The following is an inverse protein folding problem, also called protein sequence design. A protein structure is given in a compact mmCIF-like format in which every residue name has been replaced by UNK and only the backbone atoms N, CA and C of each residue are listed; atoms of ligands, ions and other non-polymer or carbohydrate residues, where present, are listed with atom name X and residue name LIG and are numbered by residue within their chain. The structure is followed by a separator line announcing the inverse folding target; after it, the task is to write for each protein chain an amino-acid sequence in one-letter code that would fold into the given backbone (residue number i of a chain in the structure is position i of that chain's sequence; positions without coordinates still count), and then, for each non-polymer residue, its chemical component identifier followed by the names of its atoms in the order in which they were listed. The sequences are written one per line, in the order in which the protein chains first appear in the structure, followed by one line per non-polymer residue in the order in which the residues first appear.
data_IF_432740006535
#
_entry.id   IF_432740006535
#
_cell.length_a   1.000
_cell.length_b   1.000
_cell.length_c   1.000
_cell.angle_alpha   90.00
_cell.angle_beta   90.00
_cell.angle_gamma   90.00
#
_symmetry.space_group_name_H-M   'P 1'
#
loop_
_entity.id
_entity.type
_entity.pdbx_description
1 polymer ?
#
# COMPACT_ATOMS: atom_id res chain seq x y z
N UNK A 1 67.39 23.50 78.49
CA UNK A 1 68.57 22.82 78.55
C UNK A 1 68.78 22.78 77.03
N UNK A 2 69.42 23.53 76.48
CA UNK A 2 70.84 22.74 76.04
C UNK A 2 70.61 21.98 74.62
N UNK A 3 71.25 22.21 73.65
CA UNK A 3 72.36 23.49 73.12
C UNK A 3 73.34 22.47 72.98
N UNK A 4 73.78 22.74 71.01
CA UNK A 4 75.01 22.27 70.57
C UNK A 4 75.43 21.06 70.67
N UNK A 5 76.70 20.16 69.69
CA UNK A 5 76.45 20.51 68.39
C UNK A 5 76.52 19.06 67.36
N UNK A 6 77.09 19.22 66.04
CA UNK A 6 78.19 18.44 65.15
C UNK A 6 78.11 18.12 64.24
N UNK A 7 77.89 18.28 62.85
CA UNK A 7 78.71 17.60 62.06
C UNK A 7 78.87 16.22 61.32
N UNK A 8 78.08 15.97 59.98
CA UNK A 8 79.39 15.30 59.11
C UNK A 8 78.79 13.66 58.40
N UNK A 9 78.99 14.06 57.09
CA UNK A 9 79.96 12.60 55.94
C UNK A 9 78.21 11.71 55.42
N UNK A 10 78.07 12.18 54.40
CA UNK A 10 78.77 11.43 53.25
C UNK A 10 78.18 10.06 52.84
N UNK A 11 77.40 9.74 51.75
CA UNK A 11 77.45 8.26 51.50
C UNK A 11 77.15 8.33 50.09
N UNK A 12 77.41 7.47 49.26
CA UNK A 12 77.76 7.60 47.29
C UNK A 12 76.40 6.93 46.89
N UNK A 13 75.66 7.04 45.77
CA UNK A 13 76.23 6.75 44.64
C UNK A 13 74.75 5.47 44.47
N UNK A 14 73.78 5.48 43.75
CA UNK A 14 73.32 4.57 42.89
C UNK A 14 71.87 5.07 41.92
N UNK A 15 72.43 5.13 40.23
CA UNK A 15 71.48 5.59 39.91
C UNK A 15 70.51 4.91 39.48
N UNK A 16 69.18 4.99 38.83
CA UNK A 16 67.88 4.12 37.63
C UNK A 16 67.15 5.58 36.95
N UNK A 17 67.53 5.81 35.85
CA UNK A 17 66.45 5.96 35.20
C UNK A 17 65.14 6.07 34.81
N UNK A 18 64.13 7.02 35.06
CA UNK A 18 62.90 6.71 34.52
C UNK A 18 63.08 7.85 33.68
N UNK A 19 62.53 7.63 32.14
CA UNK A 19 62.34 8.54 31.43
C UNK A 19 61.41 9.22 31.19
N UNK A 20 60.85 10.29 31.04
CA UNK A 20 59.98 11.53 30.80
C UNK A 20 60.18 11.67 29.66
N UNK A 21 58.55 10.76 29.67
CA UNK A 21 58.14 11.01 28.62
C UNK A 21 57.23 11.89 28.19
N UNK A 22 56.94 12.73 26.79
CA UNK A 22 56.60 13.69 27.04
C UNK A 22 55.21 13.85 26.45
N UNK A 23 54.08 14.48 26.02
CA UNK A 23 53.00 14.80 26.08
C UNK A 23 52.16 14.23 24.71
N UNK A 24 52.10 12.97 24.13
CA UNK A 24 51.27 13.20 23.08
C UNK A 24 50.07 13.40 22.42
N UNK A 25 49.97 14.62 21.54
CA UNK A 25 49.49 15.40 21.05
C UNK A 25 48.44 14.07 19.77
N UNK A 26 47.60 13.73 20.63
CA UNK A 26 46.25 12.74 20.10
C UNK A 26 45.59 14.33 18.86
N UNK A 27 46.31 13.89 17.89
CA UNK A 27 44.99 14.11 16.65
C UNK A 27 43.38 13.44 16.23
N UNK A 28 42.79 13.80 17.03
CA UNK A 28 41.51 13.39 16.75
C UNK A 28 40.55 13.80 15.51
N UNK A 29 40.68 13.66 14.31
CA UNK A 29 40.24 14.32 13.27
C UNK A 29 39.01 13.96 13.32
N UNK A 30 37.94 15.51 13.70
CA UNK A 30 36.93 15.31 13.78
C UNK A 30 35.56 15.08 12.02
N UNK A 31 36.80 14.65 11.23
CA UNK A 31 35.75 13.84 9.92
C UNK A 31 35.94 12.50 9.40
N UNK A 32 36.27 12.01 11.09
CA UNK A 32 36.61 10.62 10.73
C UNK A 32 34.92 9.64 11.56
N UNK A 33 34.48 11.07 11.29
CA UNK A 33 33.26 10.48 12.93
C UNK A 33 31.82 10.29 12.01
N UNK A 34 31.82 11.68 10.62
CA UNK A 34 30.76 11.09 10.06
C UNK A 34 30.64 10.19 9.35
N UNK A 35 31.80 9.60 8.70
CA UNK A 35 31.91 8.13 8.09
C UNK A 35 32.03 6.63 8.75
N UNK A 36 31.74 6.86 10.26
CA UNK A 36 31.48 5.91 10.42
C UNK A 36 30.41 5.88 11.42
N UNK A 37 29.43 6.97 11.10
CA UNK A 37 27.52 7.04 11.49
C UNK A 37 27.32 6.24 9.94
N UNK A 38 27.80 7.10 8.97
CA UNK A 38 27.15 6.16 7.59
C UNK A 38 27.16 4.88 7.57
N UNK A 39 29.18 4.83 7.54
CA UNK A 39 28.92 2.83 7.76
C UNK A 39 28.07 2.57 8.17
N UNK A 40 28.07 2.29 9.78
CA UNK A 40 26.91 2.02 10.52
C UNK A 40 25.61 1.91 10.22
N UNK A 41 24.90 2.95 9.45
CA UNK A 41 23.69 3.16 8.98
C UNK A 41 23.42 1.92 7.82
N UNK A 42 24.55 1.68 6.49
CA UNK A 42 24.32 0.62 5.91
C UNK A 42 24.87 -0.48 6.46
N UNK A 43 25.30 -1.26 7.82
CA UNK A 43 25.70 -2.37 7.76
C UNK A 43 24.19 -3.11 8.24
N UNK A 44 23.47 -1.74 8.96
CA UNK A 44 22.17 -2.03 9.50
C UNK A 44 21.58 -2.65 8.70
N UNK A 45 21.07 -1.98 7.30
CA UNK A 45 20.89 -2.45 5.93
C UNK A 45 20.93 -3.57 5.55
N UNK A 46 22.59 -4.34 5.71
CA UNK A 46 23.00 -5.55 5.52
C UNK A 46 22.77 -6.69 6.33
N UNK A 47 22.59 -6.34 7.25
CA UNK A 47 22.15 -7.78 8.31
C UNK A 47 20.96 -7.84 8.62
N UNK A 48 20.06 -7.16 8.33
CA UNK A 48 18.53 -7.77 7.86
C UNK A 48 18.26 -8.48 6.65
N UNK A 49 18.97 -9.04 5.98
CA UNK A 49 18.69 -9.84 5.05
C UNK A 49 19.20 -11.33 4.93
N UNK A 50 19.66 -12.00 6.58
CA UNK A 50 19.94 -13.19 6.87
C UNK A 50 18.41 -13.93 6.58
N UNK A 51 18.44 -14.89 5.34
CA UNK A 51 16.89 -15.47 5.79
C UNK A 51 16.83 -16.71 6.26
N UNK A 52 15.71 -16.21 6.87
CA UNK A 52 15.12 -17.41 7.66
C UNK A 52 15.52 -19.05 8.11
N UNK A 53 15.73 -19.03 7.05
CA UNK A 53 15.80 -20.75 6.61
C UNK A 53 16.96 -21.31 7.65
N UNK A 54 17.98 -19.96 8.29
CA UNK A 54 19.36 -20.81 8.80
C UNK A 54 18.73 -21.18 10.20
N UNK A 55 18.08 -21.29 10.83
CA UNK A 55 17.61 -21.02 12.46
C UNK A 55 16.62 -22.29 13.05
N UNK A 56 16.10 -23.29 11.27
CA UNK A 56 15.20 -24.32 11.96
C UNK A 56 15.09 -25.76 10.93
N UNK A 57 14.32 -26.74 11.42
CA UNK A 57 14.30 -27.86 10.51
C UNK A 57 13.31 -26.84 9.67
N UNK A 58 13.32 -27.74 8.26
CA UNK A 58 12.28 -27.02 6.91
C UNK A 58 11.02 -27.31 7.73
N UNK A 59 10.16 -26.50 7.78
CA UNK A 59 8.97 -25.93 8.16
C UNK A 59 8.69 -26.85 6.75
N UNK A 60 8.08 -27.61 6.42
CA UNK A 60 7.18 -27.88 5.42
C UNK A 60 5.98 -26.59 5.56
N UNK A 61 6.02 -25.87 4.63
CA UNK A 61 4.88 -24.32 3.93
C UNK A 61 4.16 -25.48 3.32
N UNK A 62 3.26 -26.59 4.12
CA UNK A 62 1.88 -26.18 4.13
C UNK A 62 1.24 -25.09 3.49
N UNK A 63 0.98 -24.85 1.66
CA UNK A 63 0.32 -24.08 1.48
C UNK A 63 -0.89 -22.89 2.87
N UNK A 64 0.11 -21.90 2.96
CA UNK A 64 -1.19 -21.22 3.48
C UNK A 64 -2.51 -21.13 3.19
N UNK A 65 -3.56 -21.62 3.29
CA UNK A 65 -4.99 -21.78 2.98
C UNK A 65 -5.07 -20.54 2.99
N UNK A 66 -4.62 -19.15 2.20
CA UNK A 66 -5.17 -17.94 1.67
C UNK A 66 -6.58 -18.17 2.18
N UNK A 67 -7.14 -17.75 3.57
CA UNK A 67 -9.00 -17.67 3.57
C UNK A 67 -9.28 -16.96 2.61
N UNK A 68 -9.05 -17.16 1.34
CA UNK A 68 -10.10 -15.80 0.22
C UNK A 68 -11.48 -16.58 0.19
N UNK A 69 -12.19 -15.99 0.58
CA UNK A 69 -14.17 -16.62 0.89
C UNK A 69 -14.43 -16.58 -0.69
N UNK A 70 -14.09 -17.80 -0.59
CA UNK A 70 -14.72 -18.65 -2.03
C UNK A 70 -16.29 -18.66 -1.52
N UNK A 71 -17.06 -17.79 -2.64
CA UNK A 71 -18.63 -17.43 -3.03
C UNK A 71 -19.05 -19.38 -2.82
N UNK A 72 -19.78 -19.54 -1.63
CA UNK A 72 -20.39 -20.74 -1.96
C UNK A 72 -20.88 -21.05 -3.57
N UNK A 73 -21.44 -22.32 -3.95
CA UNK A 73 -22.24 -22.51 -5.05
C UNK A 73 -22.70 -23.04 -4.46
N UNK A 74 -24.27 -22.21 -4.91
CA UNK A 74 -25.55 -23.07 -4.41
C UNK A 74 -26.06 -23.40 -5.55
N UNK A 75 -26.47 -25.06 -5.89
CA UNK A 75 -27.43 -25.53 -6.78
C UNK A 75 -29.14 -25.10 -6.85
N UNK A 76 -29.37 -24.59 -7.51
CA UNK A 76 -31.11 -24.23 -7.95
C UNK A 76 -31.65 -25.16 -9.51
N UNK A 77 -32.36 -25.37 -8.99
CA UNK A 77 -33.67 -25.76 -10.16
C UNK A 77 -34.49 -24.54 -10.84
N UNK A 78 -34.69 -24.52 -11.75
CA UNK A 78 -35.77 -23.81 -12.99
C UNK A 78 -37.21 -24.44 -12.61
N UNK A 79 -37.59 -23.24 -12.35
CA UNK A 79 -39.17 -23.80 -12.50
C UNK A 79 -39.72 -24.52 -13.79
N UNK A 80 -41.11 -25.43 -13.98
CA UNK A 80 -41.44 -25.73 -15.03
C UNK A 80 -41.41 -24.94 -16.65
N UNK A 81 -41.76 -24.00 -16.31
CA UNK A 81 -41.60 -22.95 -17.13
C UNK A 81 -39.74 -22.69 -17.75
N UNK A 82 -39.06 -23.07 -16.84
CA UNK A 82 -37.77 -22.24 -17.06
C UNK A 82 -37.49 -21.08 -16.70
N UNK A 83 -37.81 -20.55 -15.36
CA UNK A 83 -37.19 -19.92 -14.87
C UNK A 83 -36.94 -19.82 -13.62
N UNK A 84 -35.29 -18.98 -13.64
CA UNK A 84 -34.99 -19.00 -12.31
C UNK A 84 -35.97 -17.75 -11.71
N UNK A 85 -36.68 -18.66 -10.13
CA UNK A 85 -36.74 -17.96 -9.50
C UNK A 85 -36.35 -17.35 -8.09
N UNK A 86 -36.62 -16.66 -7.30
CA UNK A 86 -35.84 -16.40 -5.86
C UNK A 86 -36.60 -15.49 -5.43
N UNK A 87 -35.82 -15.48 -3.99
CA UNK A 87 -36.29 -14.20 -2.76
C UNK A 87 -35.08 -13.67 -2.05
N UNK A 88 -35.56 -12.03 -2.12
CA UNK A 88 -34.49 -11.47 -1.67
C UNK A 88 -34.47 -10.78 -0.13
N UNK A 89 -33.65 -11.02 0.55
CA UNK A 89 -34.21 -10.62 2.43
C UNK A 89 -32.93 -10.08 2.26
N UNK A 90 -33.07 -9.06 3.73
CA UNK A 90 -31.90 -8.64 4.62
C UNK A 90 -31.76 -9.36 5.86
N UNK A 91 -30.41 -9.07 6.16
CA UNK A 91 -30.20 -9.77 7.56
C UNK A 91 -30.91 -10.11 8.68
N UNK A 92 -32.37 -8.96 8.85
CA UNK A 92 -33.26 -9.52 9.70
C UNK A 92 -34.64 -10.64 9.19
N UNK A 93 -34.69 -10.66 7.91
CA UNK A 93 -35.41 -11.54 6.85
C UNK A 93 -36.46 -10.61 6.39
N UNK A 94 -36.70 -9.40 6.48
CA UNK A 94 -37.49 -8.80 5.93
C UNK A 94 -37.41 -8.53 4.53
N UNK A 95 -37.97 -8.83 3.57
CA UNK A 95 -38.03 -8.69 2.01
C UNK A 95 -37.63 -7.11 1.96
N UNK A 96 -37.05 -7.24 -0.05
CA UNK A 96 -36.06 -6.33 -0.56
C UNK A 96 -37.02 -5.79 -1.72
N UNK A 97 -38.19 -5.04 -1.60
CA UNK A 97 -38.78 -4.18 -2.78
C UNK A 97 -37.69 -3.58 -3.90
N UNK A 98 -38.36 -3.27 -4.78
CA UNK A 98 -37.48 -2.45 -5.67
C UNK A 98 -35.91 -2.62 -6.28
N UNK A 99 -35.63 -3.81 -5.48
CA UNK A 99 -33.42 -4.13 -5.84
C UNK A 99 -33.84 -4.53 -7.38
N UNK A 100 -32.66 -3.94 -7.77
CA UNK A 100 -32.45 -4.63 -9.43
C UNK A 100 -31.30 -5.59 -9.00
N UNK A 101 -32.16 -7.00 -9.61
CA UNK A 101 -31.30 -8.38 -9.52
C UNK A 101 -30.84 -8.85 -10.90
N UNK A 102 -29.44 -8.87 -11.30
CA UNK A 102 -28.93 -9.44 -12.57
C UNK A 102 -28.24 -10.33 -12.41
N UNK A 103 -29.02 -11.20 -13.54
CA UNK A 103 -27.74 -12.33 -13.91
C UNK A 103 -26.78 -12.55 -14.94
N UNK A 104 -25.59 -13.21 -14.62
CA UNK A 104 -24.55 -13.05 -14.94
C UNK A 104 -23.49 -14.22 -15.54
N UNK A 105 -23.52 -14.42 -16.47
CA UNK A 105 -22.54 -15.87 -16.91
C UNK A 105 -20.73 -14.68 -17.30
N UNK A 106 -20.09 -14.71 -16.45
CA UNK A 106 -18.84 -14.05 -16.80
C UNK A 106 -18.98 -12.67 -16.73
N UNK A 107 -18.87 -11.84 -17.72
CA UNK A 107 -19.00 -10.29 -17.90
C UNK A 107 -20.34 -10.02 -18.82
N UNK A 108 -21.25 -11.24 -19.18
CA UNK A 108 -22.07 -11.05 -20.25
C UNK A 108 -23.46 -10.84 -18.76
N UNK A 109 -24.60 -10.00 -19.23
CA UNK A 109 -25.62 -10.13 -18.60
C UNK A 109 -26.52 -10.76 -19.81
N UNK A 110 -26.94 -11.75 -18.39
CA UNK A 110 -28.14 -12.87 -19.31
C UNK A 110 -29.63 -12.68 -19.05
N UNK A 111 -29.91 -12.08 -18.17
CA UNK A 111 -30.83 -11.42 -17.74
C UNK A 111 -31.15 -10.25 -16.32
N UNK A 112 -32.31 -9.61 -16.21
CA UNK A 112 -32.45 -8.79 -15.69
C UNK A 112 -33.78 -8.59 -14.86
N UNK A 113 -33.95 -7.96 -13.31
CA UNK A 113 -35.42 -7.97 -13.18
C UNK A 113 -35.07 -7.17 -12.21
N UNK A 114 -36.71 -6.37 -11.42
CA UNK A 114 -36.66 -5.81 -10.16
C UNK A 114 -37.48 -6.58 -9.54
N UNK A 115 -37.04 -7.12 -7.77
CA UNK A 115 -38.28 -7.30 -7.04
C UNK A 115 -38.91 -6.54 -6.95
N UNK A 116 -40.13 -7.64 -6.31
CA UNK A 116 -41.56 -6.92 -5.89
C UNK A 116 -41.61 -6.96 -4.08
N UNK A 117 -42.91 -6.23 -3.96
CA UNK A 117 -43.08 -6.26 -2.94
C UNK A 117 -42.67 -7.60 -1.61
N UNK A 118 -42.90 -8.31 -1.72
CA UNK A 118 -42.21 -9.77 -1.06
C UNK A 118 -41.21 -9.99 -1.16
N UNK A 119 -40.43 -9.02 -2.23
CA UNK A 119 -38.96 -9.19 -2.17
C UNK A 119 -38.15 -10.09 -3.36
N UNK A 120 -39.75 -10.51 -3.85
CA UNK A 120 -39.28 -12.20 -5.00
C UNK A 120 -39.14 -11.38 -6.16
N UNK A 121 -38.74 -12.51 -7.07
CA UNK A 121 -38.43 -12.02 -8.47
C UNK A 121 -37.95 -13.22 -9.34
N UNK A 122 -38.35 -12.97 -10.65
CA UNK A 122 -38.26 -14.30 -11.77
C UNK A 122 -37.74 -13.74 -13.32
N UNK A 123 -36.63 -14.78 -13.44
CA UNK A 123 -36.01 -14.74 -14.41
C UNK A 123 -36.38 -15.80 -15.44
N UNK A 124 -36.92 -15.26 -16.45
CA UNK A 124 -37.36 -15.93 -17.92
C UNK A 124 -35.99 -16.27 -18.66
N UNK A 125 -36.29 -17.68 -19.38
CA UNK A 125 -35.18 -18.14 -20.67
C UNK A 125 -33.96 -18.64 -19.73
N UNK A 126 -33.86 -18.86 -19.25
CA UNK A 126 -32.30 -19.28 -18.21
C UNK A 126 -31.76 -20.40 -18.91
N UNK A 127 -31.03 -20.75 -19.66
CA UNK A 127 -29.97 -21.86 -19.62
C UNK A 127 -29.07 -22.53 -18.64
N UNK A 128 -29.52 -23.67 -18.78
CA UNK A 128 -28.50 -24.49 -17.68
C UNK A 128 -27.41 -24.06 -17.65
N UNK A 129 -26.13 -23.85 -15.94
CA UNK A 129 -24.96 -23.54 -16.30
C UNK A 129 -24.72 -22.72 -15.15
N UNK A 130 -23.57 -22.39 -14.73
CA UNK A 130 -22.56 -21.70 -13.66
C UNK A 130 -22.98 -20.12 -13.63
N UNK A 131 -24.09 -19.06 -12.84
CA UNK A 131 -24.04 -18.01 -12.88
C UNK A 131 -23.87 -17.25 -11.77
N UNK A 132 -23.50 -16.09 -11.67
CA UNK A 132 -23.73 -14.55 -10.44
C UNK A 132 -24.76 -14.36 -10.84
N UNK A 133 -25.35 -14.21 -9.44
CA UNK A 133 -26.80 -13.08 -8.89
C UNK A 133 -25.85 -11.89 -8.02
N UNK A 134 -26.38 -10.92 -8.74
CA UNK A 134 -26.18 -9.46 -8.55
C UNK A 134 -27.36 -9.01 -7.58
N UNK A 135 -27.42 -8.49 -6.67
CA UNK A 135 -28.60 -7.70 -6.53
C UNK A 135 -27.95 -6.86 -5.15
N UNK A 136 -28.23 -5.42 -5.39
CA UNK A 136 -27.60 -4.16 -4.88
C UNK A 136 -25.64 -4.52 -4.85
N UNK A 137 -25.38 -4.62 -3.56
CA UNK A 137 -24.17 -5.01 -3.26
C UNK A 137 -23.91 -5.91 -2.74
N UNK A 138 -24.84 -7.32 -2.94
CA UNK A 138 -24.67 -8.74 -2.35
C UNK A 138 -24.68 -9.54 -3.51
N UNK A 139 -23.17 -10.59 -3.95
CA UNK A 139 -23.36 -11.90 -4.59
C UNK A 139 -23.47 -12.75 -4.83
N UNK A 140 -24.44 -13.90 -5.03
CA UNK A 140 -23.78 -15.28 -5.19
C UNK A 140 -23.66 -15.67 -6.21
N UNK A 141 -22.99 -17.13 -6.10
CA UNK A 141 -22.97 -17.74 -7.19
C UNK A 141 -24.28 -19.05 -7.22
N UNK A 142 -24.80 -19.25 -7.96
CA UNK A 142 -25.68 -20.06 -8.86
C UNK A 142 -25.10 -20.83 -9.86
N UNK A 143 -25.65 -22.80 -9.22
CA UNK A 143 -25.34 -23.03 -10.94
C UNK A 143 -27.11 -23.91 -10.64
N UNK A 144 -27.17 -23.61 -11.82
CA UNK A 144 -28.86 -23.46 -12.34
C UNK A 144 -28.52 -25.31 -13.41
N UNK A 145 -29.70 -25.70 -12.83
CA UNK A 145 -30.28 -27.40 -13.25
C UNK A 145 -31.55 -27.35 -14.04
N UNK A 146 -31.89 -27.76 -14.70
CA UNK A 146 -33.24 -28.58 -14.95
C UNK A 146 -33.86 -29.72 -14.15
N UNK A 147 -35.02 -29.35 -14.17
CA UNK A 147 -35.65 -31.03 -12.85
C UNK A 147 -35.27 -32.34 -13.59
N UNK A 148 -34.84 -32.61 -14.60
CA UNK A 148 -34.55 -33.83 -14.79
C UNK A 148 -32.84 -34.14 -14.62
N UNK A 149 -31.66 -33.28 -14.11
CA UNK A 149 -30.67 -32.82 -14.16
C UNK A 149 -30.04 -32.33 -12.81
N UNK A 150 -31.04 -31.85 -12.00
CA UNK A 150 -30.86 -31.41 -11.05
C UNK A 150 -30.14 -32.53 -9.44
N UNK A 151 -29.61 -32.31 -9.07
CA UNK A 151 -29.21 -33.43 -7.84
C UNK A 151 -29.91 -32.89 -6.66
N UNK A 152 -29.85 -34.38 -5.70
CA UNK A 152 -30.96 -34.02 -4.77
C UNK A 152 -31.07 -33.16 -3.50
N UNK A 153 -29.79 -32.68 -3.82
CA UNK A 153 -29.69 -31.16 -2.77
C UNK A 153 -30.31 -30.03 -3.07
N UNK A 154 -30.81 -29.99 -4.86
CA UNK A 154 -30.99 -28.86 -5.36
C UNK A 154 -32.39 -28.22 -4.69
N UNK A 155 -31.88 -26.45 -4.47
CA UNK A 155 -32.90 -26.02 -4.21
C UNK A 155 -34.22 -25.31 -5.54
N UNK A 156 -35.25 -25.22 -5.44
CA UNK A 156 -36.58 -24.88 -5.84
C UNK A 156 -36.29 -23.03 -5.83
N UNK A 157 -35.63 -22.69 -4.89
CA UNK A 157 -35.62 -21.23 -5.40
C UNK A 157 -34.52 -20.46 -4.62
N UNK A 158 -34.12 -19.33 -5.64
CA UNK A 158 -32.45 -19.05 -5.08
C UNK A 158 -33.20 -17.96 -3.75
N UNK A 159 -32.25 -17.94 -2.74
CA UNK A 159 -32.71 -17.06 -1.48
C UNK A 159 -31.09 -16.41 -1.85
N UNK A 160 -31.15 -15.27 -1.82
CA UNK A 160 -30.09 -14.01 -1.52
C UNK A 160 -30.39 -13.40 -0.08
N UNK A 161 -29.22 -13.21 0.57
CA UNK A 161 -29.69 -12.03 2.20
C UNK A 161 -28.92 -11.12 1.63
N UNK A 162 -29.53 -9.77 0.84
CA UNK A 162 -28.99 -9.21 0.56
C UNK A 162 -28.33 -7.99 2.28
N UNK A 163 -26.99 -7.43 2.46
CA UNK A 163 -26.32 -6.71 2.83
C UNK A 163 -27.16 -5.31 2.98
N UNK A 164 -27.78 -4.73 4.04
CA UNK A 164 -28.29 -3.68 4.14
C UNK A 164 -26.95 -2.47 3.88
N UNK A 165 -26.88 -2.01 2.57
CA UNK A 165 -26.12 -0.90 2.67
C UNK A 165 -26.94 0.30 2.91
N UNK A 166 -26.26 0.85 4.37
CA UNK A 166 -26.90 2.12 4.46
C UNK A 166 -26.27 3.00 3.11
N UNK A 167 -27.40 3.46 2.45
CA UNK A 167 -27.17 4.32 1.34
C UNK A 167 -26.80 5.39 1.92
N UNK A 168 -25.71 5.62 2.39
CA UNK A 168 -25.00 7.34 2.66
C UNK A 168 -24.69 7.39 1.42
N UNK A 169 -25.31 8.19 0.85
CA UNK A 169 -24.97 9.12 -0.50
C UNK A 169 -23.69 9.78 -0.28
N UNK A 170 -22.93 9.44 -1.11
CA UNK A 170 -21.58 10.08 -1.11
C UNK A 170 -20.12 9.30 -0.65
N UNK A 171 -19.95 8.05 -1.20
CA UNK A 171 -18.24 7.80 -2.13
C UNK A 171 -18.60 6.90 -3.22
N UNK A 172 -18.30 8.11 -4.23
CA UNK A 172 -17.66 7.46 -5.20
C UNK A 172 -16.65 8.49 -5.91
N UNK A 173 -15.67 8.72 -5.20
CA UNK A 173 -14.36 9.74 -5.53
C UNK A 173 -12.92 9.52 -4.86
N UNK A 174 -12.99 7.90 -4.13
CA UNK A 174 -11.65 7.80 -3.40
C UNK A 174 -11.12 6.33 -3.53
N UNK A 175 -11.53 5.64 -4.70
CA UNK A 175 -10.89 4.57 -4.90
C UNK A 175 -9.66 4.48 -5.93
N UNK A 176 -9.36 6.18 -6.03
CA UNK A 176 -7.84 6.18 -7.17
C UNK A 176 -6.61 6.44 -5.68
N UNK A 177 -6.82 6.85 -4.18
CA UNK A 177 -6.14 7.32 -3.08
C UNK A 177 -5.12 6.26 -2.53
N UNK A 178 -6.06 5.32 -2.42
CA UNK A 178 -5.88 4.59 -1.28
C UNK A 178 -4.69 3.51 -1.24
N UNK A 179 -4.22 3.01 -2.47
CA UNK A 179 -3.08 2.62 -3.15
C UNK A 179 -1.77 3.45 -3.38
N UNK A 180 -1.85 4.43 -2.65
CA UNK A 180 -0.46 5.42 -2.42
C UNK A 180 -0.67 5.52 -0.78
N UNK A 181 0.71 4.84 -0.62
CA UNK A 181 1.20 4.82 0.76
C UNK A 181 1.59 6.19 0.81
N UNK A 182 1.62 6.75 2.30
CA UNK A 182 1.63 8.23 2.95
C UNK A 182 2.98 8.87 2.01
N UNK A 183 3.58 7.88 2.25
CA UNK A 183 5.43 8.29 1.69
C UNK A 183 5.20 8.54 0.09
N UNK A 184 4.22 7.96 -0.53
CA UNK A 184 4.32 8.23 -2.06
C UNK A 184 3.39 9.24 -2.51
N UNK A 185 2.14 9.75 -1.62
CA UNK A 185 1.61 11.21 -1.65
C UNK A 185 2.52 12.15 -1.37
N UNK A 186 3.32 12.10 0.22
CA UNK A 186 3.96 13.11 -0.05
C UNK A 186 5.78 13.22 -0.95
N UNK A 187 5.72 12.39 -1.36
CA UNK A 187 6.79 12.47 -2.98
C UNK A 187 6.02 13.06 -4.44
N UNK A 188 5.09 12.60 -4.56
CA UNK A 188 4.44 13.18 -5.60
C UNK A 188 4.27 14.70 -5.47
N UNK A 189 3.52 15.22 -4.20
CA UNK A 189 3.18 16.68 -3.63
C UNK A 189 4.23 17.07 -3.72
N UNK A 190 5.62 16.69 -3.38
CA UNK A 190 6.74 17.59 -3.59
C UNK A 190 7.27 17.94 -4.62
N UNK A 191 7.09 16.96 -5.81
CA UNK A 191 7.66 16.93 -6.92
C UNK A 191 6.41 17.97 -7.40
N UNK A 192 5.50 18.36 -7.40
CA UNK A 192 4.62 19.35 -8.05
C UNK A 192 5.00 20.49 -7.89
N UNK A 193 5.27 20.94 -6.67
CA UNK A 193 5.74 22.12 -6.05
C UNK A 193 7.21 22.68 -6.66
N UNK A 194 8.47 21.24 -6.58
CA UNK A 194 9.70 21.39 -7.24
C UNK A 194 9.28 21.35 -8.67
N UNK A 195 8.77 21.11 -9.65
CA UNK A 195 8.56 21.78 -10.70
C UNK A 195 7.82 23.18 -11.22
N UNK A 196 6.89 23.43 -10.39
CA UNK A 196 6.10 24.52 -10.42
C UNK A 196 7.26 25.67 -10.06
N UNK A 197 8.13 25.50 -9.07
CA UNK A 197 9.03 26.76 -8.99
C UNK A 197 9.87 26.82 -10.01
N UNK A 198 10.73 25.56 -10.18
CA UNK A 198 11.19 25.71 -11.27
C UNK A 198 11.22 26.15 -12.53
N UNK A 199 9.72 26.23 -13.24
CA UNK A 199 9.15 27.02 -14.35
C UNK A 199 9.35 28.41 -13.98
N UNK A 200 8.91 28.66 -12.91
CA UNK A 200 8.55 30.43 -12.69
C UNK A 200 10.37 30.70 -12.42
N UNK A 201 11.32 30.02 -11.29
CA UNK A 201 12.42 30.94 -12.29
C UNK A 201 13.54 30.32 -13.19
N UNK A 202 12.43 30.01 -14.54
CA UNK A 202 13.42 29.79 -15.71
C UNK A 202 13.36 31.07 -16.62
N UNK A 203 11.92 31.42 -16.70
CA UNK A 203 11.24 32.61 -16.86
C UNK A 203 12.23 33.73 -16.70
N UNK A 204 12.60 33.83 -15.12
CA UNK A 204 13.14 35.23 -14.77
C UNK A 204 14.80 34.70 -15.05
N UNK A 205 15.44 34.08 -15.63
CA UNK A 205 16.79 33.98 -15.88
C UNK A 205 16.59 34.15 -17.56
N UNK A 206 16.29 33.71 -18.15
CA UNK A 206 15.09 34.14 -19.66
C UNK A 206 15.78 35.82 -20.13
N UNK A 207 14.42 36.44 -19.13
CA UNK A 207 14.30 37.58 -19.18
C UNK A 207 15.48 38.46 -18.76
N UNK A 208 16.46 38.26 -17.65
CA UNK A 208 17.84 38.44 -17.73
C UNK A 208 18.87 38.54 -18.41
N UNK A 209 19.32 37.40 -18.98
CA UNK A 209 19.51 37.38 -19.81
C UNK A 209 19.30 37.64 -21.94
N UNK A 210 18.14 38.47 -21.53
CA UNK A 210 17.62 39.15 -23.00
C UNK A 210 18.19 40.70 -22.62
N UNK A 211 18.15 41.13 -21.18
CA UNK A 211 18.13 42.32 -20.80
C UNK A 211 19.50 42.70 -20.41
N UNK A 212 20.59 41.92 -20.43
CA UNK A 212 21.96 41.88 -20.41
C UNK A 212 22.49 41.78 -21.58
N UNK A 213 21.74 41.14 -22.47
CA UNK A 213 22.66 41.08 -24.30
C UNK A 213 22.12 42.45 -24.80
N UNK A 214 20.95 43.02 -24.30
CA UNK A 214 20.21 44.86 -25.10
C UNK A 214 21.30 45.63 -24.27
N UNK A 215 21.52 45.19 -23.02
CA UNK A 215 23.00 46.33 -22.54
C UNK A 215 24.63 46.06 -22.99
N UNK A 216 24.47 44.64 -23.52
CA UNK A 216 26.02 44.33 -24.08
C UNK A 216 25.96 44.72 -25.60
N UNK A 217 25.00 44.47 -26.22
CA UNK A 217 24.49 44.90 -27.92
C UNK A 217 24.55 46.80 -28.50
N UNK A 218 24.92 47.33 -27.11
CA UNK A 218 24.88 48.95 -27.95
C UNK A 218 25.97 49.57 -28.26
N UNK A 219 26.99 49.15 -28.10
CA UNK A 219 28.28 48.76 -28.70
C UNK A 219 28.79 48.58 -30.40
N UNK A 220 28.25 50.20 -31.36
CA UNK A 220 28.75 50.39 -32.77
C UNK A 220 27.53 49.41 -33.40
N UNK A 221 27.17 50.95 -34.67
CA UNK A 221 27.68 51.71 -35.18
C UNK A 221 26.83 52.55 -36.13
N UNK A 222 27.13 53.88 -35.96
CA UNK A 222 25.93 55.30 -36.81
C UNK A 222 26.03 54.81 -38.43
N UNK A 223 25.25 54.96 -38.98
CA UNK A 223 24.52 54.46 -40.02
C UNK A 223 25.54 55.84 -41.21
N UNK A 224 25.86 54.65 -42.14
CA UNK A 224 26.73 55.09 -43.44
C UNK A 224 25.33 55.64 -45.02
N UNK A 225 25.49 56.40 -45.48
CA UNK A 225 25.16 56.69 -47.08
C UNK A 225 26.45 56.16 -47.70
#
# INVERSE_FOLDING_TARGET
MTGHPTRTRQIPNQRVACKRNGPMKRIVNRNTWTWSLVALSCISLMLGQLPAWAFGPPQSQQPDSSLQPVLPITDVVLDASGRLVGQIVDQQGTPRDGLVVVLRQGRREVARTVTDSEGRFALSNIPVGLYQLDAGSTRAIYRVWTTQTAPPRSHHQAVLVAETETVVRGNHIEAAVDQLDAITLAMVSSSIAAVTIAGVTLDKVNDLEDKVNALSGGGGTPASP
#
